data_IF_084824709956
#
_entry.id   IF_084824709956
#
_cell.length_a   1.000
_cell.length_b   1.000
_cell.length_c   1.000
_cell.angle_alpha   90.00
_cell.angle_beta   90.00
_cell.angle_gamma   90.00
#
_symmetry.space_group_name_H-M   'P 1'
#
loop_
_entity.id
_entity.type
_entity.pdbx_description
1 polymer ?
#
# COMPACT_ATOMS: atom_id res chain seq x y z
N UNK A 1 -31.14 6.46 -8.33
CA UNK A 1 -30.94 5.32 -8.00
C UNK A 1 -30.56 5.49 -5.90
N UNK A 2 -31.94 5.11 -5.81
CA UNK A 2 -31.52 5.01 -4.06
C UNK A 2 -31.52 3.52 -3.64
N UNK A 3 -30.33 3.61 -3.11
CA UNK A 3 -29.67 2.25 -1.95
C UNK A 3 -30.35 2.18 -0.52
N UNK A 4 -31.19 1.27 -0.27
CA UNK A 4 -32.00 1.19 0.44
C UNK A 4 -31.03 0.02 1.71
N UNK A 5 -30.52 0.08 2.35
CA UNK A 5 -29.89 -0.49 3.50
C UNK A 5 -30.82 -1.54 4.40
N UNK A 6 -30.79 -2.95 3.71
CA UNK A 6 -31.18 -3.69 4.46
C UNK A 6 -30.65 -3.93 5.75
N UNK A 7 -31.67 -3.93 7.42
CA UNK A 7 -31.20 -3.43 8.55
C UNK A 7 -30.70 -5.07 8.54
N UNK A 8 -29.54 -5.54 10.07
CA UNK A 8 -28.90 -6.49 10.56
C UNK A 8 -29.85 -6.60 11.63
N UNK A 9 -30.96 -7.79 12.34
CA UNK A 9 -31.87 -7.82 12.95
C UNK A 9 -30.93 -8.25 14.40
N UNK A 10 -30.40 -7.91 15.20
CA UNK A 10 -29.61 -8.38 15.99
C UNK A 10 -30.61 -9.36 17.54
N UNK A 11 -31.38 -9.94 16.95
CA UNK A 11 -32.27 -11.18 17.82
C UNK A 11 -31.66 -12.24 17.37
N UNK A 12 -31.11 -12.52 16.08
CA UNK A 12 -30.07 -14.18 15.60
C UNK A 12 -29.37 -14.15 16.84
N UNK A 13 -29.94 -14.86 17.96
CA UNK A 13 -28.89 -15.39 18.59
C UNK A 13 -28.44 -17.11 17.83
N UNK A 14 -27.20 -17.91 18.19
CA UNK A 14 -26.55 -18.60 17.56
C UNK A 14 -27.42 -19.37 17.46
N UNK A 15 -27.83 -20.30 16.12
CA UNK A 15 -28.37 -21.47 16.05
C UNK A 15 -27.44 -22.72 15.95
N UNK A 16 -27.51 -23.15 17.09
CA UNK A 16 -27.02 -24.54 17.58
C UNK A 16 -27.98 -25.66 16.67
N UNK A 17 -27.48 -26.32 15.47
CA UNK A 17 -28.20 -26.96 15.21
C UNK A 17 -27.98 -28.09 15.93
N UNK A 18 -29.31 -28.71 16.70
CA UNK A 18 -29.23 -30.39 17.37
C UNK A 18 -28.74 -31.35 16.38
N UNK A 19 -27.74 -32.03 16.47
CA UNK A 19 -27.89 -33.81 15.74
C UNK A 19 -28.15 -34.76 16.69
N UNK A 20 -29.15 -35.31 16.39
CA UNK A 20 -29.72 -36.10 16.65
C UNK A 20 -28.86 -36.99 16.77
N UNK A 21 -28.35 -37.95 17.57
CA UNK A 21 -27.51 -39.09 17.46
C UNK A 21 -28.68 -40.10 18.04
N UNK A 22 -28.99 -41.04 17.87
CA UNK A 22 -29.55 -42.49 17.84
C UNK A 22 -29.12 -43.30 19.22
N UNK A 23 -30.16 -43.61 20.22
CA UNK A 23 -29.43 -43.83 21.16
C UNK A 23 -29.47 -45.83 20.81
N UNK A 24 -28.46 -46.08 21.21
CA UNK A 24 -27.71 -47.62 21.01
C UNK A 24 -27.31 -48.11 22.67
N UNK A 25 -27.78 -48.71 23.61
CA UNK A 25 -27.41 -48.93 24.47
C UNK A 25 -26.48 -49.98 24.07
N UNK A 26 -25.20 -50.24 24.43
CA UNK A 26 -24.52 -51.24 25.38
C UNK A 26 -23.18 -50.89 25.64
N UNK A 27 -22.78 -52.29 26.73
CA UNK A 27 -21.41 -52.37 27.53
C UNK A 27 -21.34 -51.21 28.23
N UNK A 28 -20.99 -51.09 29.96
CA UNK A 28 -19.98 -51.06 30.63
C UNK A 28 -18.61 -51.25 30.73
N UNK A 29 -17.88 -50.73 29.90
CA UNK A 29 -16.56 -50.22 29.78
C UNK A 29 -15.93 -49.33 30.92
N UNK A 30 -15.31 -49.41 31.95
CA UNK A 30 -14.22 -48.61 32.82
C UNK A 30 -14.06 -47.55 32.18
N UNK A 31 -14.64 -46.34 32.04
CA UNK A 31 -13.90 -44.90 31.89
C UNK A 31 -13.30 -44.72 33.14
N UNK A 32 -11.92 -44.98 32.76
CA UNK A 32 -10.31 -44.16 33.23
C UNK A 32 -11.05 -42.50 32.75
N UNK A 33 -10.19 -41.88 33.71
CA UNK A 33 -11.12 -40.60 33.42
C UNK A 33 -10.21 -39.99 32.20
N UNK A 34 -10.76 -39.76 31.04
CA UNK A 34 -10.33 -39.05 30.02
C UNK A 34 -9.88 -37.48 30.28
N UNK A 35 -8.80 -37.36 30.27
CA UNK A 35 -7.73 -35.88 30.62
C UNK A 35 -9.11 -34.98 29.75
N UNK A 36 -9.37 -34.23 30.34
CA UNK A 36 -9.66 -32.71 30.41
C UNK A 36 -9.77 -32.66 29.40
N UNK A 37 -9.98 -32.44 28.21
CA UNK A 37 -9.71 -31.63 26.66
C UNK A 37 -9.81 -30.52 27.28
N UNK A 38 -9.00 -29.95 27.28
CA UNK A 38 -9.09 -28.22 27.70
C UNK A 38 -9.54 -27.82 26.56
N UNK A 39 -10.66 -27.66 26.39
CA UNK A 39 -11.05 -26.47 25.33
C UNK A 39 -10.58 -25.17 25.28
N UNK A 40 -9.89 -24.91 24.35
CA UNK A 40 -8.63 -23.91 23.96
C UNK A 40 -9.98 -22.85 24.66
N UNK A 41 -9.68 -22.02 25.64
CA UNK A 41 -10.74 -21.24 26.11
C UNK A 41 -10.30 -19.90 24.71
N UNK A 42 -11.89 -19.99 24.39
CA UNK A 42 -12.01 -19.08 23.10
C UNK A 42 -11.42 -17.22 23.86
N UNK A 43 -10.43 -16.99 23.52
CA UNK A 43 -10.09 -15.88 24.16
C UNK A 43 -10.16 -15.02 22.79
N UNK A 44 -11.93 -14.77 22.98
CA UNK A 44 -12.21 -13.74 22.42
C UNK A 44 -11.46 -12.20 22.08
N UNK A 45 -10.62 -12.08 21.19
CA UNK A 45 -9.92 -10.67 21.00
C UNK A 45 -10.49 -9.61 21.64
N UNK A 46 -10.76 -8.99 22.61
CA UNK A 46 -11.63 -7.54 22.68
C UNK A 46 -10.65 -6.88 22.28
N UNK A 47 -11.15 -6.10 21.17
CA UNK A 47 -10.40 -4.40 20.75
C UNK A 47 -10.91 -3.70 21.57
N UNK A 48 -9.40 -3.02 22.21
CA UNK A 48 -9.21 -2.08 23.43
C UNK A 48 -9.29 -0.56 22.81
N UNK A 49 -9.88 0.08 24.20
CA UNK A 49 -9.89 1.59 22.67
C UNK A 49 -8.16 1.73 22.39
N UNK A 50 -7.55 1.51 23.56
CA UNK A 50 -5.94 1.32 23.50
C UNK A 50 -5.70 0.93 22.05
N UNK A 51 -6.28 -0.43 21.49
CA UNK A 51 -5.53 -0.84 20.25
C UNK A 51 -5.52 0.27 19.32
N UNK A 52 -7.07 0.63 19.32
CA UNK A 52 -7.96 2.18 18.11
C UNK A 52 -6.38 2.97 18.47
N UNK A 53 -6.31 3.40 19.74
CA UNK A 53 -5.39 4.72 19.98
C UNK A 53 -4.30 4.04 18.87
N UNK A 54 -3.26 3.21 19.42
CA UNK A 54 -2.33 2.51 18.50
C UNK A 54 -2.55 2.85 17.25
N UNK A 55 -3.26 2.08 16.62
CA UNK A 55 -3.62 2.38 14.92
C UNK A 55 -3.71 3.65 14.52
N UNK A 56 -4.57 4.34 15.33
CA UNK A 56 -4.52 5.93 15.00
C UNK A 56 -3.39 6.71 15.04
N UNK A 57 -2.92 6.53 15.90
CA UNK A 57 -0.93 6.85 15.59
C UNK A 57 0.04 6.35 14.59
N UNK A 58 -0.56 5.10 14.38
CA UNK A 58 0.37 4.46 13.44
C UNK A 58 -0.54 4.82 11.80
N UNK A 59 -1.44 5.53 11.99
CA UNK A 59 -1.52 5.77 10.58
C UNK A 59 -1.24 7.38 10.28
N UNK A 60 -1.24 7.89 11.45
CA UNK A 60 -0.79 9.74 11.69
C UNK A 60 0.21 9.33 11.16
N UNK A 61 1.43 8.79 11.85
CA UNK A 61 2.72 8.49 11.48
C UNK A 61 3.03 7.93 9.94
N UNK A 62 2.10 7.55 9.46
CA UNK A 62 1.95 6.77 8.02
C UNK A 62 1.66 8.06 7.09
N UNK A 63 0.49 8.58 7.52
CA UNK A 63 0.51 9.71 6.67
C UNK A 63 1.09 11.07 6.84
N UNK A 64 1.99 11.36 7.60
CA UNK A 64 3.14 11.94 8.11
C UNK A 64 4.00 11.92 6.63
N UNK A 65 4.31 10.64 6.77
CA UNK A 65 5.88 9.60 6.06
C UNK A 65 5.59 10.32 4.69
N UNK A 66 3.95 9.84 4.11
CA UNK A 66 3.31 9.73 3.13
C UNK A 66 3.52 11.22 2.04
N UNK A 67 2.90 12.59 3.40
CA UNK A 67 3.52 14.02 3.01
C UNK A 67 4.85 14.17 2.62
N UNK A 68 5.56 13.90 3.42
CA UNK A 68 7.21 13.64 3.54
C UNK A 68 7.32 13.21 2.42
N UNK A 69 7.08 11.99 2.00
CA UNK A 69 7.82 11.37 1.07
C UNK A 69 7.41 12.32 -0.38
N UNK A 70 5.89 13.02 -0.59
CA UNK A 70 5.33 13.54 -1.78
C UNK A 70 6.17 14.87 -1.77
N UNK A 71 6.33 15.41 -0.47
CA UNK A 71 7.33 16.44 -0.95
C UNK A 71 8.45 16.47 -1.09
N UNK A 72 9.02 15.47 -0.90
CA UNK A 72 10.45 15.25 -1.75
C UNK A 72 10.60 14.89 -3.37
N UNK A 73 9.28 14.11 -3.36
CA UNK A 73 9.24 13.84 -5.06
C UNK A 73 8.84 15.49 -5.48
N UNK A 74 8.41 16.04 -5.19
CA UNK A 74 8.11 17.77 -5.87
C UNK A 74 9.39 18.33 -5.97
N UNK A 75 9.84 18.07 -5.22
CA UNK A 75 11.48 19.01 -4.81
C UNK A 75 12.61 18.05 -6.32
N UNK A 76 12.47 17.12 -6.19
CA UNK A 76 13.06 16.22 -7.19
C UNK A 76 11.88 16.53 -8.36
N UNK A 77 11.48 16.64 -8.09
CA UNK A 77 10.69 17.29 -9.98
C UNK A 77 11.30 18.57 -10.63
N UNK A 78 10.81 19.57 -9.56
CA UNK A 78 11.87 20.42 -9.43
C UNK A 78 13.30 20.52 -9.74
N UNK A 79 13.77 20.15 -9.54
CA UNK A 79 15.30 19.72 -9.82
C UNK A 79 15.68 19.86 -11.14
N UNK A 80 14.66 18.25 -11.40
CA UNK A 80 14.89 17.70 -12.64
C UNK A 80 15.09 18.67 -13.70
N UNK A 81 13.61 19.08 -13.43
CA UNK A 81 13.26 20.68 -14.51
C UNK A 81 13.99 21.55 -14.62
N UNK A 82 14.84 21.94 -13.51
CA UNK A 82 16.50 22.72 -13.64
C UNK A 82 17.36 22.60 -14.76
N UNK A 83 17.10 21.24 -14.46
CA UNK A 83 18.42 19.99 -14.94
C UNK A 83 18.57 20.38 -16.48
N UNK A 84 16.77 20.27 -17.01
CA UNK A 84 16.54 19.95 -18.14
C UNK A 84 17.14 21.69 -18.68
N UNK A 85 16.41 22.70 -18.16
CA UNK A 85 16.41 23.78 -18.87
C UNK A 85 18.26 23.98 -19.03
N UNK A 86 18.96 23.47 -18.51
CA UNK A 86 20.36 23.65 -18.54
C UNK A 86 20.92 22.99 -19.51
N UNK A 87 20.62 21.61 -19.89
CA UNK A 87 20.76 20.92 -20.94
C UNK A 87 20.66 21.30 -22.25
N UNK A 88 18.98 22.00 -22.04
CA UNK A 88 18.23 23.04 -23.01
C UNK A 88 19.26 23.92 -23.82
N UNK A 89 19.69 24.93 -22.94
CA UNK A 89 20.49 26.23 -23.02
C UNK A 89 21.94 25.87 -23.53
N UNK A 90 22.82 24.66 -22.67
CA UNK A 90 24.15 24.28 -23.29
C UNK A 90 24.19 23.83 -24.59
N UNK A 91 22.75 22.75 -25.14
CA UNK A 91 22.56 21.97 -26.31
C UNK A 91 22.58 23.67 -27.41
N UNK A 92 21.51 24.22 -27.14
CA UNK A 92 21.53 25.91 -27.70
C UNK A 92 22.59 26.39 -28.26
N UNK A 93 23.72 26.33 -27.25
CA UNK A 93 25.08 26.90 -27.39
C UNK A 93 26.17 26.16 -28.08
N UNK A 94 25.94 24.64 -27.81
CA UNK A 94 26.59 24.18 -28.88
C UNK A 94 26.24 23.79 -30.44
N UNK A 95 25.00 24.12 -30.69
CA UNK A 95 24.60 24.89 -32.10
C UNK A 95 25.02 25.73 -32.53
N UNK A 96 25.26 27.07 -32.02
CA UNK A 96 25.48 27.87 -31.79
C UNK A 96 26.75 27.90 -32.11
N UNK A 97 27.76 27.39 -31.71
CA UNK A 97 29.18 27.10 -31.99
C UNK A 97 29.54 26.32 -33.15
N UNK A 98 28.97 25.48 -33.63
CA UNK A 98 29.23 24.77 -34.30
C UNK A 98 29.41 24.98 -35.88
N UNK A 99 28.72 26.07 -36.24
CA UNK A 99 28.34 26.61 -37.94
C UNK A 99 30.01 27.76 -37.96
N UNK A 100 29.87 28.43 -36.50
CA UNK A 100 31.35 29.00 -36.50
C UNK A 100 32.75 28.21 -36.20
N UNK A 101 32.40 27.16 -35.90
CA UNK A 101 33.98 26.26 -35.89
C UNK A 101 33.77 25.82 -37.25
N UNK A 102 32.80 25.15 -37.99
CA UNK A 102 33.35 24.87 -39.63
C UNK A 102 33.91 25.91 -40.49
N UNK A 103 32.66 27.29 -40.24
CA UNK A 103 33.69 28.32 -41.04
C UNK A 103 34.70 28.58 -41.23
N UNK A 104 35.77 28.52 -39.29
CA UNK A 104 37.14 28.91 -39.29
C UNK A 104 37.66 27.53 -39.73
N UNK A 105 37.33 26.71 -39.67
CA UNK A 105 38.38 25.01 -39.81
C UNK A 105 37.62 24.68 -41.54
N UNK A 106 36.71 25.47 -42.46
CA UNK A 106 36.91 25.13 -43.48
C UNK A 106 36.81 26.48 -44.56
N UNK A 107 38.59 27.08 -44.36
CA UNK A 107 38.80 28.16 -45.46
C UNK A 107 38.51 27.66 -46.69
N UNK A 108 37.72 28.75 -47.68
CA UNK A 108 37.57 28.90 -48.62
C UNK A 108 38.96 27.71 -49.93
N UNK A 109 37.73 26.74 -50.56
CA UNK A 109 38.12 26.39 -51.81
C UNK A 109 37.49 27.56 -52.86
N UNK A 110 37.59 28.12 -53.82
CA UNK A 110 37.19 28.95 -54.44
C UNK A 110 35.76 28.40 -55.16
N UNK A 111 34.79 28.17 -56.11
CA UNK A 111 34.35 28.04 -56.83
C UNK A 111 35.24 28.10 -58.39
N UNK A 112 35.51 26.83 -58.67
CA UNK A 112 35.84 26.49 -59.88
C UNK A 112 34.73 26.68 -60.93
N UNK A 113 35.21 27.91 -61.73
CA UNK A 113 34.60 28.30 -62.40
C UNK A 113 34.73 27.52 -64.16
#
# INVERSE_FOLDING_TARGET
MVAKSKGFDDESGPSTLPFEGDEMDDDKDELLPRPRSQRPSSSTFRFTKDHFNLLNGRIDLLTSSVEGLHNTEEDLHRTMGTLQYSVDSMTTLLQALHPRLDAVLSPHGPPET
#
